data_IF_129929568647
#
_entry.id   IF_129929568647
#
_cell.length_a   1.000
_cell.length_b   1.000
_cell.length_c   1.000
_cell.angle_alpha   90.00
_cell.angle_beta   90.00
_cell.angle_gamma   90.00
#
_symmetry.space_group_name_H-M   'P 1'
#
loop_
_entity.id
_entity.type
_entity.pdbx_description
1 polymer ?
#
# COMPACT_ATOMS: atom_id res chain seq x y z
N UNK A 1 -18.29 -21.99 -38.54
CA UNK A 1 -17.78 -21.41 -39.63
C UNK A 1 -16.25 -20.82 -39.73
N UNK A 2 -15.42 -21.27 -39.49
CA UNK A 2 -13.81 -21.22 -39.85
C UNK A 2 -13.59 -20.64 -40.80
N UNK A 3 -13.98 -20.87 -42.13
CA UNK A 3 -13.30 -20.41 -43.15
C UNK A 3 -13.27 -19.61 -44.36
N UNK A 4 -14.03 -18.24 -43.45
CA UNK A 4 -14.59 -17.16 -44.47
C UNK A 4 -13.36 -15.83 -43.59
N UNK A 5 -13.22 -15.43 -42.70
CA UNK A 5 -12.44 -15.06 -42.00
C UNK A 5 -10.98 -15.02 -42.58
N UNK A 6 -10.17 -16.42 -42.26
CA UNK A 6 -8.64 -16.66 -42.85
C UNK A 6 -9.06 -16.22 -44.38
N UNK A 7 -9.84 -16.43 -45.11
CA UNK A 7 -10.13 -16.00 -46.55
C UNK A 7 -9.86 -14.65 -46.95
N UNK A 8 -10.64 -13.69 -46.01
CA UNK A 8 -10.21 -12.28 -46.20
C UNK A 8 -9.23 -11.91 -45.58
N UNK A 9 -8.47 -12.06 -44.46
CA UNK A 9 -7.28 -12.05 -43.84
C UNK A 9 -6.25 -12.16 -44.79
N UNK A 10 -6.31 -13.06 -45.21
CA UNK A 10 -5.87 -13.54 -46.51
C UNK A 10 -5.37 -12.63 -47.91
N UNK A 11 -6.70 -12.46 -48.35
CA UNK A 11 -6.92 -11.94 -49.45
C UNK A 11 -6.06 -10.27 -48.99
N UNK A 12 -7.00 -9.94 -47.63
CA UNK A 12 -6.54 -8.93 -47.35
C UNK A 12 -4.63 -8.47 -47.48
N UNK A 13 -4.00 -9.30 -46.33
CA UNK A 13 -2.53 -9.94 -47.02
C UNK A 13 -2.15 -9.67 -48.13
N UNK A 14 -2.42 -10.22 -48.97
CA UNK A 14 -1.84 -10.10 -50.62
C UNK A 14 -2.16 -9.24 -50.82
N UNK A 15 -3.09 -8.39 -51.09
CA UNK A 15 -3.89 -7.29 -51.39
C UNK A 15 -2.57 -6.10 -50.47
N UNK A 16 -2.28 -6.08 -49.60
CA UNK A 16 -0.80 -5.40 -48.99
C UNK A 16 0.38 -5.53 -49.39
N UNK A 17 0.50 -6.57 -49.95
CA UNK A 17 1.68 -7.19 -50.47
C UNK A 17 2.02 -6.62 -51.89
N UNK A 18 0.66 -6.33 -52.69
CA UNK A 18 0.97 -5.90 -53.86
C UNK A 18 0.43 -4.70 -53.68
N UNK A 19 1.05 -3.82 -52.44
CA UNK A 19 1.13 -2.16 -52.49
C UNK A 19 -0.45 -1.70 -52.83
N UNK A 20 -1.82 -2.83 -52.81
CA UNK A 20 -3.04 -2.39 -53.13
C UNK A 20 -3.59 -1.85 -51.54
N UNK A 21 -3.33 -0.49 -51.49
CA UNK A 21 -3.75 -0.74 -50.01
C UNK A 21 -5.38 -0.13 -49.11
N UNK A 22 -5.57 0.19 -50.61
CA UNK A 22 -6.97 1.10 -50.43
C UNK A 22 -8.30 -0.57 -50.26
N UNK A 23 -7.46 -1.28 -51.24
CA UNK A 23 -8.36 -3.05 -51.20
C UNK A 23 -8.08 -3.49 -49.95
N UNK A 24 -6.74 -2.90 -49.60
CA UNK A 24 -6.59 -3.95 -47.92
C UNK A 24 -7.03 -3.27 -47.27
N UNK A 25 -7.22 -2.40 -47.37
CA UNK A 25 -7.54 -1.43 -45.87
C UNK A 25 -9.29 -1.76 -45.61
N UNK A 26 -10.13 -1.65 -46.78
CA UNK A 26 -11.37 -2.39 -46.88
C UNK A 26 -11.82 -3.36 -46.63
N UNK A 27 -11.00 -4.83 -46.75
CA UNK A 27 -10.52 -6.37 -46.72
C UNK A 27 -10.65 -5.89 -44.92
N UNK A 28 -9.53 -5.44 -44.40
CA UNK A 28 -9.55 -5.16 -42.94
C UNK A 28 -10.71 -4.55 -42.21
N UNK A 29 -11.43 -3.45 -42.57
CA UNK A 29 -12.28 -2.77 -42.37
C UNK A 29 -13.99 -3.90 -42.26
N UNK A 30 -13.93 -4.73 -42.87
CA UNK A 30 -14.81 -5.79 -43.52
C UNK A 30 -14.82 -6.57 -42.09
N UNK A 31 -13.53 -6.79 -41.91
CA UNK A 31 -13.15 -7.92 -40.63
C UNK A 31 -13.81 -7.26 -39.63
N UNK A 32 -13.14 -6.46 -39.06
CA UNK A 32 -13.24 -5.86 -38.16
C UNK A 32 -15.27 -5.06 -37.98
N UNK A 33 -15.38 -5.10 -38.76
CA UNK A 33 -16.97 -5.00 -38.93
C UNK A 33 -17.72 -6.11 -38.12
N UNK A 34 -17.38 -7.63 -38.82
CA UNK A 34 -18.27 -8.77 -38.11
C UNK A 34 -17.02 -9.41 -37.42
N UNK A 35 -16.28 -9.11 -37.06
CA UNK A 35 -15.44 -9.35 -35.39
C UNK A 35 -14.93 -8.32 -35.02
N UNK A 36 -15.10 -7.25 -34.08
CA UNK A 36 -15.03 -5.97 -34.03
C UNK A 36 -13.86 -5.52 -32.96
N UNK A 37 -13.20 -6.75 -32.53
CA UNK A 37 -11.99 -7.13 -31.56
C UNK A 37 -10.91 -8.05 -32.08
N UNK A 38 -10.88 -7.90 -33.73
CA UNK A 38 -9.66 -9.17 -34.42
C UNK A 38 -8.79 -8.34 -34.13
N UNK A 39 -7.50 -9.32 -33.50
CA UNK A 39 -6.18 -8.21 -33.14
C UNK A 39 -5.41 -8.45 -34.78
N UNK A 40 -5.47 -9.45 -35.49
CA UNK A 40 -4.66 -9.55 -36.53
C UNK A 40 -5.11 -8.21 -37.80
N UNK A 41 -6.52 -8.07 -37.73
CA UNK A 41 -7.07 -7.23 -38.95
C UNK A 41 -6.28 -5.58 -38.20
N UNK A 42 -7.06 -5.47 -36.53
CA UNK A 42 -6.57 -4.30 -36.05
C UNK A 42 -5.00 -3.96 -36.52
N UNK A 43 -3.90 -4.58 -35.94
CA UNK A 43 -2.33 -4.86 -36.44
C UNK A 43 -2.12 -4.19 -37.23
N UNK A 44 -2.98 -5.24 -38.86
CA UNK A 44 -3.01 -5.24 -39.99
C UNK A 44 -2.90 -3.68 -40.50
N UNK A 45 -3.98 -3.18 -39.87
CA UNK A 45 -4.57 -1.77 -40.59
C UNK A 45 -3.38 -0.41 -39.65
N UNK A 46 -3.24 -0.56 -38.84
CA UNK A 46 -2.20 0.73 -38.40
C UNK A 46 -0.48 0.00 -39.44
N UNK A 47 -0.42 -0.80 -39.18
CA UNK A 47 1.35 -1.74 -40.12
C UNK A 47 0.76 -1.13 -41.53
N UNK A 48 0.00 -1.14 -42.08
CA UNK A 48 -0.81 -0.84 -43.59
C UNK A 48 -0.76 0.96 -43.87
N UNK A 49 -1.42 1.48 -43.01
CA UNK A 49 -1.76 2.93 -42.64
C UNK A 49 -0.81 3.43 -42.57
N UNK A 50 0.59 3.51 -41.60
CA UNK A 50 2.18 3.22 -41.53
C UNK A 50 3.14 3.23 -42.66
N UNK A 51 3.01 2.27 -43.22
CA UNK A 51 3.75 1.68 -44.89
C UNK A 51 3.52 3.42 -45.45
N UNK A 52 2.22 3.14 -45.80
CA UNK A 52 1.54 3.80 -46.72
C UNK A 52 1.69 5.34 -47.06
N UNK A 53 1.91 5.81 -45.62
CA UNK A 53 2.55 7.18 -45.09
C UNK A 53 3.34 7.32 -45.30
N UNK A 54 4.01 6.67 -45.07
CA UNK A 54 5.96 6.60 -45.16
C UNK A 54 6.12 6.60 -46.59
N UNK A 55 5.68 6.10 -47.61
CA UNK A 55 5.64 6.18 -48.91
C UNK A 55 5.24 7.47 -49.57
N UNK A 56 3.57 7.89 -49.27
CA UNK A 56 3.23 9.20 -49.52
C UNK A 56 3.52 10.13 -49.45
N UNK A 57 4.37 9.78 -48.28
CA UNK A 57 5.08 11.28 -47.44
C UNK A 57 3.98 12.42 -46.53
N UNK A 58 2.93 11.10 -46.11
CA UNK A 58 1.93 12.06 -45.23
C UNK A 58 2.50 12.50 -43.82
N UNK A 59 1.86 14.08 -43.49
CA UNK A 59 2.63 14.66 -42.74
C UNK A 59 1.96 13.87 -41.07
N UNK A 60 2.33 14.18 -40.12
CA UNK A 60 1.53 14.30 -38.75
C UNK A 60 0.21 14.96 -38.70
N UNK A 61 0.00 15.54 -39.23
CA UNK A 61 -1.59 16.65 -39.68
C UNK A 61 -1.99 16.76 -41.32
N UNK A 62 -3.69 15.77 -41.02
CA UNK A 62 -4.20 15.83 -42.40
C UNK A 62 -5.22 16.57 -42.64
N UNK A 63 -5.09 17.29 -43.91
CA UNK A 63 -6.53 17.69 -44.26
C UNK A 63 -7.34 16.44 -44.40
N UNK A 64 -8.77 16.59 -44.20
CA UNK A 64 -9.99 15.58 -44.77
C UNK A 64 -9.71 15.72 -46.57
N UNK A 65 -9.01 14.75 -47.14
CA UNK A 65 -9.09 14.93 -48.55
C UNK A 65 -9.72 13.64 -48.67
N UNK A 66 -10.34 13.49 -49.57
CA UNK A 66 -11.11 12.27 -50.77
C UNK A 66 -11.20 10.59 -49.82
N UNK A 67 -12.17 10.91 -49.27
CA UNK A 67 -12.83 9.36 -48.89
C UNK A 67 -14.67 9.43 -48.59
N UNK A 68 -15.16 10.27 -48.70
CA UNK A 68 -16.22 10.56 -48.30
C UNK A 68 -17.56 9.91 -48.89
N UNK A 69 -16.92 9.40 -50.08
CA UNK A 69 -18.37 8.95 -50.85
C UNK A 69 -18.37 7.08 -51.05
N UNK A 70 -17.00 6.86 -50.97
CA UNK A 70 -17.52 4.98 -51.10
C UNK A 70 -17.56 4.61 -49.57
N UNK A 71 -17.31 5.34 -48.22
CA UNK A 71 -17.48 4.94 -47.06
C UNK A 71 -19.32 5.36 -46.59
N UNK A 72 -19.97 6.56 -47.33
CA UNK A 72 -21.34 6.83 -46.56
C UNK A 72 -22.17 4.88 -46.88
N UNK A 73 -21.84 4.62 -48.10
CA UNK A 73 -22.65 3.21 -48.19
C UNK A 73 -22.89 1.93 -47.94
N UNK A 74 -21.34 2.02 -47.12
CA UNK A 74 -21.41 0.11 -46.97
C UNK A 74 -20.97 0.09 -45.54
N UNK A 75 -21.23 1.52 -45.01
CA UNK A 75 -20.93 1.16 -43.15
C UNK A 75 -22.48 1.82 -42.47
N UNK A 76 -23.57 2.01 -42.74
CA UNK A 76 -24.93 2.61 -42.62
C UNK A 76 -25.23 0.92 -41.76
N UNK A 77 -26.27 1.42 -40.17
CA UNK A 77 -26.24 0.42 -39.25
C UNK A 77 -25.74 0.48 -38.17
N UNK A 78 -24.69 1.10 -38.00
CA UNK A 78 -23.55 0.99 -36.40
C UNK A 78 -25.00 1.44 -35.06
N UNK A 79 -24.95 0.63 -34.26
CA UNK A 79 -26.19 0.92 -33.19
C UNK A 79 -25.29 1.37 -31.67
N UNK A 80 -24.15 1.62 -31.67
CA UNK A 80 -23.34 2.24 -30.48
C UNK A 80 -22.69 3.43 -30.72
N UNK A 81 -22.49 4.28 -30.15
CA UNK A 81 -22.31 5.88 -29.78
C UNK A 81 -20.34 5.56 -30.45
N UNK A 82 -19.71 4.35 -29.64
CA UNK A 82 -18.59 3.98 -29.67
C UNK A 82 -18.31 3.42 -31.34
N UNK A 83 -18.82 2.81 -31.65
CA UNK A 83 -18.64 2.12 -33.01
C UNK A 83 -18.54 3.09 -34.13
N UNK A 84 -19.07 3.90 -34.29
CA UNK A 84 -19.17 5.21 -34.72
C UNK A 84 -18.03 6.17 -35.17
N UNK A 85 -17.64 6.58 -33.93
CA UNK A 85 -16.82 7.27 -33.59
C UNK A 85 -15.10 6.46 -33.65
N UNK A 86 -15.14 4.73 -33.74
CA UNK A 86 -13.82 4.23 -33.49
C UNK A 86 -13.81 4.27 -35.59
N UNK A 87 -14.83 3.77 -36.71
CA UNK A 87 -14.86 4.32 -38.10
C UNK A 87 -14.55 5.53 -38.32
N UNK A 88 -14.71 6.88 -38.22
CA UNK A 88 -14.42 8.60 -38.22
C UNK A 88 -13.08 8.48 -37.53
N UNK A 89 -12.57 7.88 -36.92
CA UNK A 89 -10.88 8.24 -36.64
C UNK A 89 -10.11 7.06 -37.33
N UNK A 90 -10.77 5.64 -37.47
CA UNK A 90 -9.93 4.76 -38.94
C UNK A 90 -9.80 5.77 -40.02
N UNK A 91 -11.51 6.35 -40.58
CA UNK A 91 -11.23 7.21 -41.79
C UNK A 91 -10.20 8.61 -41.28
N UNK A 92 -10.07 9.06 -40.57
CA UNK A 92 -8.82 10.37 -40.15
C UNK A 92 -7.48 9.69 -40.40
N UNK A 93 -7.47 8.36 -39.67
CA UNK A 93 -5.98 8.04 -39.86
C UNK A 93 -5.47 7.49 -40.74
N UNK A 94 -6.16 7.13 -42.05
CA UNK A 94 -6.21 6.92 -43.20
C UNK A 94 -5.30 8.09 -43.47
N UNK A 95 -5.73 9.15 -43.83
CA UNK A 95 -5.03 10.28 -44.55
C UNK A 95 -4.05 11.03 -43.09
N UNK A 96 -4.07 10.69 -41.85
CA UNK A 96 -3.70 11.00 -41.07
C UNK A 96 -2.40 10.04 -39.89
N UNK A 97 -1.89 8.76 -40.92
CA UNK A 97 -1.15 7.98 -40.52
C UNK A 97 -0.38 8.27 -38.67
N UNK A 98 -0.05 9.32 -38.92
CA UNK A 98 1.05 9.87 -38.18
C UNK A 98 0.60 10.60 -36.28
N UNK A 99 -0.46 10.87 -36.78
CA UNK A 99 -1.72 11.55 -35.80
C UNK A 99 -1.40 10.48 -34.57
N UNK A 100 -0.42 11.26 -33.60
CA UNK A 100 -0.78 10.21 -32.34
C UNK A 100 -2.20 10.71 -31.01
N UNK A 101 -2.98 12.00 -31.74
CA UNK A 101 -3.53 12.49 -30.69
C UNK A 101 -4.90 11.66 -31.40
N UNK A 102 -5.07 11.36 -32.61
CA UNK A 102 -6.26 10.72 -33.23
C UNK A 102 -6.20 9.25 -32.63
N UNK A 103 -4.95 8.14 -32.65
CA UNK A 103 -4.44 7.29 -32.65
C UNK A 103 -4.90 6.96 -30.53
N UNK A 104 -4.87 7.56 -30.12
CA UNK A 104 -5.07 7.78 -28.11
C UNK A 104 -6.68 7.64 -28.51
N UNK A 105 -7.25 8.71 -29.08
CA UNK A 105 -8.83 8.80 -29.28
C UNK A 105 -9.36 7.68 -29.85
N UNK A 106 -9.17 7.07 -30.61
CA UNK A 106 -9.41 5.80 -31.34
C UNK A 106 -9.33 4.70 -30.03
N UNK A 107 -8.09 4.51 -29.64
CA UNK A 107 -7.87 3.21 -28.93
C UNK A 107 -8.75 3.60 -27.41
N UNK A 108 -8.92 4.84 -26.82
CA UNK A 108 -9.43 5.13 -25.87
C UNK A 108 -11.36 4.34 -26.59
N UNK A 109 -11.84 4.75 -27.22
CA UNK A 109 -12.90 4.59 -28.02
C UNK A 109 -12.99 3.11 -27.72
N UNK A 110 -12.15 2.64 -29.11
CA UNK A 110 -12.27 1.06 -28.51
C UNK A 110 -11.83 0.09 -27.40
N UNK A 111 -11.09 0.92 -26.27
CA UNK A 111 -11.57 0.26 -24.54
C UNK A 111 -12.69 0.62 -24.33
N UNK A 112 -13.49 1.78 -24.47
CA UNK A 112 -14.98 1.75 -23.83
C UNK A 112 -15.54 0.88 -24.39
N UNK A 113 -15.35 0.14 -25.79
CA UNK A 113 -16.45 -0.31 -26.60
C UNK A 113 -16.48 -1.93 -25.68
N UNK A 114 -14.83 -2.04 -25.49
CA UNK A 114 -14.44 -3.59 -25.02
C UNK A 114 -13.94 -4.46 -25.89
N UNK A 115 -13.21 -3.55 -26.76
CA UNK A 115 -12.26 -4.45 -28.07
C UNK A 115 -10.84 -3.92 -27.73
N UNK A 116 -10.55 -4.70 -27.04
CA UNK A 116 -9.34 -4.96 -25.95
C UNK A 116 -8.25 -5.10 -26.71
N UNK A 117 -7.88 -6.81 -28.28
CA UNK A 117 -7.13 -6.19 -28.81
C UNK A 117 -7.05 -4.91 -30.13
N UNK A 118 -7.80 -4.32 -30.45
CA UNK A 118 -7.64 -3.34 -30.97
C UNK A 118 -7.08 -1.68 -30.65
N UNK A 119 -7.99 -1.79 -29.40
CA UNK A 119 -7.72 -0.56 -28.50
C UNK A 119 -6.20 -1.09 -28.45
N UNK A 120 -5.55 -1.87 -27.48
CA UNK A 120 -3.88 -2.33 -27.84
C UNK A 120 -3.10 -1.86 -28.57
N UNK A 121 -3.41 -2.47 -30.22
CA UNK A 121 -2.95 -2.32 -31.18
C UNK A 121 -2.69 -0.35 -31.63
N UNK A 122 -3.82 0.33 -31.70
CA UNK A 122 -3.53 1.71 -31.46
C UNK A 122 -3.16 2.28 -29.97
N UNK A 123 -2.90 1.79 -29.04
CA UNK A 123 -2.01 2.85 -28.28
C UNK A 123 -0.68 1.91 -28.12
N UNK A 124 0.09 1.22 -29.14
CA UNK A 124 1.25 0.67 -29.25
C UNK A 124 1.48 1.56 -30.83
N UNK A 125 0.57 1.16 -31.92
CA UNK A 125 0.66 2.33 -32.69
C UNK A 125 1.12 3.61 -32.25
N UNK A 126 0.74 4.41 -31.25
CA UNK A 126 0.86 5.64 -30.45
C UNK A 126 2.38 5.74 -29.86
N UNK A 127 2.58 4.61 -29.16
CA UNK A 127 3.62 4.27 -28.37
C UNK A 127 5.13 4.08 -29.51
N UNK A 128 4.84 3.99 -30.61
CA UNK A 128 5.79 3.82 -31.64
C UNK A 128 6.66 5.05 -32.17
N UNK A 129 5.60 5.92 -31.52
CA UNK A 129 5.67 7.24 -32.51
C UNK A 129 5.83 8.30 -31.31
N UNK A 130 5.80 8.02 -30.01
CA UNK A 130 6.08 8.61 -28.75
C UNK A 130 6.09 7.80 -27.60
N UNK A 131 7.39 7.46 -27.86
CA UNK A 131 7.99 6.43 -26.69
C UNK A 131 7.64 6.52 -25.03
N UNK A 132 7.61 7.84 -24.82
CA UNK A 132 7.47 8.49 -23.33
C UNK A 132 5.78 9.17 -23.10
N UNK A 133 5.10 8.54 -23.84
CA UNK A 133 3.82 8.77 -23.68
C UNK A 133 3.40 7.95 -22.59
N UNK A 134 3.26 8.85 -21.37
CA UNK A 134 2.98 7.72 -20.32
C UNK A 134 1.29 7.50 -20.19
N UNK A 135 0.58 8.04 -20.70
CA UNK A 135 -0.91 7.86 -20.73
C UNK A 135 -1.25 6.92 -21.31
N UNK A 136 -0.44 6.43 -22.65
CA UNK A 136 -0.59 5.22 -23.86
C UNK A 136 0.27 4.06 -22.42
N UNK A 137 1.46 4.30 -21.99
CA UNK A 137 1.87 3.43 -21.41
C UNK A 137 1.27 2.43 -20.17
N UNK A 138 0.44 3.23 -19.79
CA UNK A 138 -0.60 3.22 -18.18
C UNK A 138 -1.80 2.00 -19.43
N UNK A 139 -2.35 2.70 -20.19
CA UNK A 139 -3.47 1.86 -20.97
C UNK A 139 -3.21 1.10 -21.58
N UNK A 140 -1.97 0.52 -21.93
CA UNK A 140 -1.26 -0.76 -22.37
C UNK A 140 -1.66 -1.92 -21.32
N UNK A 141 -0.76 -1.30 -19.89
CA UNK A 141 -0.84 -1.68 -19.02
C UNK A 141 -2.18 -2.30 -18.59
N UNK A 142 -2.86 -1.85 -18.46
CA UNK A 142 -4.37 -1.68 -17.96
C UNK A 142 -4.93 -2.84 -18.81
N UNK A 143 -4.97 -2.92 -20.41
CA UNK A 143 -5.45 -3.76 -21.24
C UNK A 143 -4.88 -5.18 -21.03
N UNK A 144 -3.69 -5.15 -21.14
CA UNK A 144 -2.59 -6.46 -20.78
C UNK A 144 -3.60 -7.27 -18.93
N UNK A 145 -3.24 -6.54 -18.53
CA UNK A 145 -3.86 -7.04 -17.09
C UNK A 145 -5.24 -7.52 -17.18
N UNK A 146 -5.99 -7.03 -17.94
CA UNK A 146 -7.73 -7.51 -18.43
C UNK A 146 -7.41 -8.62 -19.40
N UNK A 147 -6.29 -8.89 -19.86
CA UNK A 147 -6.08 -10.37 -21.10
C UNK A 147 -5.23 -11.31 -20.18
N UNK A 148 -5.36 -10.98 -18.79
CA UNK A 148 -4.54 -11.56 -18.30
C UNK A 148 -3.30 -12.04 -18.34
N UNK A 149 -2.66 -11.21 -19.25
CA UNK A 149 -1.31 -11.02 -19.68
C UNK A 149 0.12 -10.52 -18.58
N UNK A 150 0.33 -11.03 -17.80
CA UNK A 150 0.37 -10.08 -15.98
C UNK A 150 1.94 -9.67 -16.28
N UNK A 151 2.73 -10.36 -17.09
CA UNK A 151 4.00 -10.25 -17.64
C UNK A 151 4.10 -8.97 -18.46
N UNK A 152 3.32 -9.08 -19.48
CA UNK A 152 3.41 -8.00 -20.48
C UNK A 152 2.81 -6.70 -19.30
N UNK A 153 1.78 -6.84 -18.56
CA UNK A 153 1.34 -5.39 -18.19
C UNK A 153 2.48 -4.96 -17.20
N UNK A 154 3.34 -5.72 -17.00
CA UNK A 154 4.13 -5.37 -15.59
C UNK A 154 5.17 -4.47 -16.81
N UNK A 155 5.57 -5.12 -17.78
CA UNK A 155 6.73 -4.13 -18.36
C UNK A 155 6.24 -3.18 -18.67
N UNK A 156 4.64 -2.70 -19.48
CA UNK A 156 4.41 -1.43 -19.59
C UNK A 156 4.38 -0.20 -18.43
N UNK A 157 3.55 -0.65 -16.95
CA UNK A 157 3.79 -0.15 -16.01
C UNK A 157 5.45 0.35 -15.33
N UNK A 158 6.07 -0.59 -15.80
CA UNK A 158 7.92 -0.47 -15.64
C UNK A 158 8.43 0.58 -16.26
N UNK A 159 7.74 0.52 -17.57
CA UNK A 159 8.36 1.44 -18.28
C UNK A 159 7.69 3.42 -18.16
N UNK A 160 6.05 2.45 -17.56
CA UNK A 160 5.35 4.50 -17.33
C UNK A 160 6.42 4.85 -15.43
N UNK A 161 6.64 3.83 -15.15
CA UNK A 161 7.49 4.32 -13.42
C UNK A 161 9.01 4.61 -13.89
N UNK A 162 9.63 4.27 -14.76
CA UNK A 162 11.06 4.85 -15.45
C UNK A 162 10.68 6.36 -15.55
N UNK A 163 9.48 6.61 -16.37
CA UNK A 163 9.26 8.16 -16.95
C UNK A 163 9.11 8.71 -15.87
N UNK A 164 7.97 8.47 -14.78
CA UNK A 164 7.69 8.86 -13.62
C UNK A 164 7.35 8.14 -12.10
N UNK A 165 8.34 7.95 -11.84
CA UNK A 165 8.64 7.38 -10.27
C UNK A 165 7.38 7.73 -9.34
N UNK A 166 6.44 8.66 -9.49
CA UNK A 166 5.65 8.70 -8.21
C UNK A 166 4.35 8.64 -8.90
N UNK A 167 4.19 7.83 -9.88
CA UNK A 167 3.21 7.66 -10.62
C UNK A 167 2.49 6.71 -9.93
N UNK A 168 1.30 6.96 -8.87
CA UNK A 168 0.30 6.43 -8.30
C UNK A 168 -0.38 5.11 -8.82
N UNK A 169 -0.89 5.19 -10.11
CA UNK A 169 -1.76 4.15 -11.02
C UNK A 169 -0.73 3.42 -11.06
N UNK A 170 0.48 3.56 -11.67
CA UNK A 170 1.20 2.48 -12.38
C UNK A 170 2.08 1.54 -11.14
N UNK A 171 2.74 2.23 -10.10
CA UNK A 171 2.89 1.91 -8.90
C UNK A 171 2.13 0.87 -8.12
N UNK A 172 0.79 0.99 -7.80
CA UNK A 172 -0.14 -0.32 -7.34
C UNK A 172 -0.25 -0.84 -8.34
N UNK A 173 -0.42 -0.75 -9.39
CA UNK A 173 -0.98 -1.77 -10.84
C UNK A 173 0.21 -2.62 -10.78
N UNK A 174 2.21 -2.27 -10.95
CA UNK A 174 2.64 -3.31 -10.60
C UNK A 174 2.78 -3.96 -9.17
N UNK A 175 2.46 -2.81 -7.92
CA UNK A 175 2.33 -4.17 -6.81
C UNK A 175 1.14 -5.20 -6.92
N UNK A 176 0.04 -4.92 -7.47
CA UNK A 176 -1.31 -5.61 -7.68
C UNK A 176 -0.75 -6.44 -8.79
N UNK A 177 -0.03 -6.49 -9.91
CA UNK A 177 0.68 -7.54 -10.88
C UNK A 177 1.44 -8.41 -10.03
N UNK A 178 2.45 -8.14 -9.37
CA UNK A 178 3.30 -8.53 -8.37
C UNK A 178 2.54 -9.69 -7.24
N UNK A 179 1.73 -9.10 -6.33
CA UNK A 179 0.91 -10.18 -5.65
C UNK A 179 0.28 -11.44 -6.59
N UNK A 180 -0.30 -10.98 -7.84
CA UNK A 180 -1.38 -11.43 -8.69
C UNK A 180 -0.38 -13.07 -9.47
N UNK A 181 1.39 -12.29 -10.04
CA UNK A 181 1.52 -13.42 -10.87
C UNK A 181 2.43 -14.13 -9.44
N UNK A 182 2.42 -14.06 -8.33
CA UNK A 182 3.10 -14.93 -7.01
C UNK A 182 1.64 -15.65 -6.96
N UNK A 183 0.64 -15.28 -7.03
CA UNK A 183 -0.73 -16.05 -7.04
C UNK A 183 -1.02 -17.37 -8.33
N UNK A 184 -0.89 -16.69 -9.58
CA UNK A 184 -0.79 -17.70 -10.56
C UNK A 184 -0.01 -18.66 -10.90
N UNK A 185 1.29 -18.22 -10.16
CA UNK A 185 2.19 -19.27 -10.48
C UNK A 185 2.04 -20.44 -9.69
N UNK A 186 1.47 -20.31 -8.30
CA UNK A 186 1.25 -21.48 -7.36
C UNK A 186 0.90 -22.76 -8.23
N UNK A 187 -0.72 -22.11 -8.77
CA UNK A 187 -1.58 -23.21 -9.61
C UNK A 187 -0.83 -24.07 -10.31
N UNK A 188 -0.42 -23.58 -11.50
CA UNK A 188 0.43 -24.11 -12.62
C UNK A 188 1.52 -24.72 -12.33
N UNK A 189 2.69 -24.58 -11.00
CA UNK A 189 3.56 -25.53 -10.86
C UNK A 189 3.74 -26.90 -9.80
N UNK A 190 2.47 -27.21 -9.85
CA UNK A 190 2.18 -29.01 -8.95
C UNK A 190 2.29 -29.84 -10.15
N UNK A 191 3.43 -29.70 -11.06
CA UNK A 191 3.06 -30.92 -11.82
C UNK A 191 4.16 -31.32 -13.05
N UNK A 192 5.64 -29.91 -12.87
CA UNK A 192 6.29 -30.15 -13.81
C UNK A 192 7.98 -30.18 -13.19
N UNK A 193 8.05 -29.86 -12.00
CA UNK A 193 9.86 -29.42 -11.75
C UNK A 193 10.12 -30.63 -10.79
N UNK A 194 9.89 -31.68 -10.61
CA UNK A 194 10.17 -32.80 -10.27
C UNK A 194 11.69 -33.57 -10.54
N UNK A 195 11.43 -33.28 -11.77
CA UNK A 195 12.97 -34.35 -12.32
C UNK A 195 14.20 -33.71 -13.15
N UNK A 196 14.67 -32.44 -12.58
CA UNK A 196 15.19 -31.97 -13.29
C UNK A 196 15.90 -30.81 -12.55
N UNK A 197 16.86 -30.69 -11.68
CA UNK A 197 17.82 -29.66 -11.34
C UNK A 197 19.11 -30.16 -10.67
N UNK A 198 20.55 -30.42 -10.61
CA UNK A 198 21.82 -30.57 -10.38
C UNK A 198 22.18 -29.46 -9.55
N UNK A 199 21.54 -29.27 -8.14
CA UNK A 199 22.12 -28.48 -7.17
C UNK A 199 21.28 -28.30 -6.41
N UNK A 200 21.18 -29.54 -4.83
CA UNK A 200 20.20 -29.52 -4.31
C UNK A 200 20.43 -27.97 -3.28
N UNK A 201 21.51 -27.92 -3.33
CA UNK A 201 21.33 -26.27 -2.35
C UNK A 201 21.08 -24.96 -2.98
N UNK A 202 21.44 -25.00 -4.38
CA UNK A 202 20.97 -23.83 -4.94
C UNK A 202 19.91 -23.93 -5.19
N UNK A 203 19.33 -25.20 -5.52
CA UNK A 203 17.47 -25.53 -5.71
C UNK A 203 16.72 -24.86 -4.64
N UNK A 204 17.25 -25.28 -3.12
CA UNK A 204 16.94 -25.10 -2.27
C UNK A 204 17.24 -23.71 -1.75
N UNK A 205 18.15 -22.96 -1.98
CA UNK A 205 18.28 -21.69 -1.81
C UNK A 205 17.23 -20.37 -3.13
N UNK A 206 17.13 -20.83 -4.22
CA UNK A 206 16.41 -20.32 -5.31
C UNK A 206 14.81 -21.05 -4.88
N UNK A 207 14.42 -22.14 -4.46
CA UNK A 207 13.29 -22.44 -3.91
C UNK A 207 13.04 -21.24 -2.60
N UNK A 208 13.95 -21.49 -1.64
CA UNK A 208 13.34 -20.21 -0.74
C UNK A 208 13.47 -18.48 -0.78
N UNK A 209 14.08 -18.14 -1.50
CA UNK A 209 13.90 -16.49 -2.26
C UNK A 209 12.60 -16.95 -3.19
N UNK A 210 12.18 -18.06 -3.45
CA UNK A 210 10.52 -17.95 -4.25
C UNK A 210 9.46 -18.50 -3.43
N UNK A 211 9.59 -19.03 -1.86
CA UNK A 211 9.03 -19.16 -1.55
C UNK A 211 8.03 -18.01 -0.41
N UNK A 212 6.48 -18.22 -0.60
CA UNK A 212 5.91 -17.63 0.95
C UNK A 212 6.34 -18.42 2.44
N UNK A 213 6.95 -18.46 2.78
CA UNK A 213 7.63 -19.22 3.92
C UNK A 213 5.79 -19.60 4.78
N UNK A 214 5.28 -20.53 4.58
CA UNK A 214 3.91 -20.74 4.82
C UNK A 214 3.67 -21.62 5.98
N UNK A 215 4.86 -22.67 6.64
CA UNK A 215 4.93 -23.14 7.64
C UNK A 215 6.02 -23.05 8.17
N UNK A 216 6.38 -22.98 9.70
CA UNK A 216 7.44 -23.16 11.00
C UNK A 216 8.88 -23.82 10.19
N UNK A 217 8.22 -25.18 9.57
CA UNK A 217 9.86 -25.87 8.72
C UNK A 217 10.24 -24.88 7.56
N UNK A 218 9.09 -24.18 7.14
CA UNK A 218 9.82 -23.52 5.76
C UNK A 218 10.49 -22.47 6.29
N UNK A 219 10.38 -21.82 7.42
CA UNK A 219 11.62 -20.72 8.02
C UNK A 219 12.37 -21.30 8.62
N UNK A 220 12.43 -22.75 9.03
CA UNK A 220 13.87 -23.13 9.28
C UNK A 220 14.58 -23.93 8.65
N UNK A 221 14.35 -24.01 7.29
CA UNK A 221 14.94 -24.25 6.09
C UNK A 221 15.69 -23.00 5.91
N UNK A 222 14.67 -21.75 5.72
CA UNK A 222 15.03 -20.22 5.44
C UNK A 222 16.53 -20.53 6.17
N UNK A 223 16.31 -20.70 7.23
CA UNK A 223 17.45 -20.08 8.49
C UNK A 223 18.73 -20.69 8.32
N UNK A 224 18.52 -22.61 7.57
CA UNK A 224 20.11 -22.48 7.31
C UNK A 224 20.31 -21.89 6.22
N UNK A 225 19.98 -21.47 5.15
CA UNK A 225 20.44 -21.13 3.93
C UNK A 225 21.33 -19.96 4.57
N UNK A 226 20.38 -18.93 4.75
CA UNK A 226 21.06 -17.77 5.18
C UNK A 226 21.97 -17.81 6.59
N UNK A 227 22.42 -19.10 7.06
CA UNK A 227 23.29 -19.06 8.16
C UNK A 227 24.41 -19.39 7.32
N UNK A 228 24.49 -20.30 6.36
CA UNK A 228 25.61 -20.51 4.90
C UNK A 228 25.99 -19.36 4.77
N UNK A 229 25.00 -18.45 3.68
CA UNK A 229 25.63 -16.70 3.88
C UNK A 229 26.10 -16.11 4.43
N UNK A 230 25.90 -16.37 5.95
CA UNK A 230 26.59 -15.26 6.87
C UNK A 230 28.15 -16.22 7.29
N UNK A 231 28.29 -17.05 7.09
CA UNK A 231 29.85 -18.10 6.94
C UNK A 231 30.65 -17.33 5.98
N UNK A 232 29.90 -17.29 4.65
CA UNK A 232 30.80 -16.91 3.42
C UNK A 232 30.57 -15.12 3.88
N UNK A 233 29.82 -14.25 4.27
CA UNK A 233 30.39 -12.94 4.37
C UNK A 233 29.87 -12.91 5.77
N UNK A 234 30.72 -13.06 7.23
CA UNK A 234 30.19 -12.97 8.12
C UNK A 234 30.51 -11.82 8.76
N UNK A 235 31.03 -10.56 7.91
CA UNK A 235 31.02 -8.82 8.39
C UNK A 235 29.68 -7.92 7.52
N UNK A 236 28.78 -8.38 7.27
CA UNK A 236 27.57 -8.70 6.54
C UNK A 236 26.29 -8.28 7.61
N UNK A 237 25.99 -7.16 8.34
CA UNK A 237 25.16 -6.74 9.47
C UNK A 237 23.54 -6.97 8.83
N UNK A 238 23.52 -6.82 7.26
CA UNK A 238 21.91 -7.52 7.25
C UNK A 238 21.50 -8.52 7.22
N UNK A 239 22.96 -10.09 7.30
CA UNK A 239 22.40 -10.85 7.04
C UNK A 239 22.08 -11.67 8.38
N UNK A 240 23.04 -11.05 9.50
CA UNK A 240 22.26 -11.65 10.98
C UNK A 240 20.83 -10.98 10.71
N UNK A 241 20.39 -9.62 10.37
CA UNK A 241 19.42 -9.26 10.67
C UNK A 241 18.24 -9.83 9.72
N UNK A 242 18.76 -10.55 9.05
CA UNK A 242 17.05 -11.13 7.71
C UNK A 242 17.07 -12.82 8.83
N UNK A 243 18.54 -13.25 9.44
CA UNK A 243 18.24 -14.42 10.10
C UNK A 243 17.16 -14.36 11.02
N UNK A 244 17.55 -13.30 11.80
CA UNK A 244 16.30 -12.32 13.05
C UNK A 244 15.29 -12.24 12.62
N UNK A 245 15.23 -11.78 11.66
CA UNK A 245 13.70 -11.51 10.98
C UNK A 245 12.34 -12.72 10.64
N UNK A 246 13.61 -13.81 10.25
CA UNK A 246 12.82 -15.71 9.88
C UNK A 246 12.50 -16.03 11.80
N UNK A 247 13.86 -16.05 12.30
CA UNK A 247 13.02 -16.27 13.62
C UNK A 247 11.75 -15.55 14.14
N UNK A 248 11.79 -14.53 14.15
CA UNK A 248 10.91 -13.82 14.97
C UNK A 248 9.89 -14.41 14.05
N UNK A 249 9.24 -14.33 12.47
CA UNK A 249 8.46 -14.84 11.81
C UNK A 249 7.99 -16.24 12.87
N UNK A 250 8.59 -17.35 13.15
CA UNK A 250 8.03 -18.19 13.89
C UNK A 250 8.37 -18.07 15.48
N UNK A 251 7.63 -16.95 15.82
CA UNK A 251 8.09 -16.62 17.09
C UNK A 251 9.03 -16.94 18.48
N UNK A 252 9.86 -17.61 17.83
CA UNK A 252 11.28 -17.03 18.59
C UNK A 252 12.25 -16.21 18.71
N UNK A 253 11.59 -15.68 19.83
CA UNK A 253 11.92 -13.81 20.57
C UNK A 253 13.47 -14.11 20.97
N UNK A 254 13.89 -15.56 21.49
CA UNK A 254 15.12 -15.82 21.58
C UNK A 254 16.08 -16.01 20.65
N UNK A 255 16.36 -16.49 19.85
CA UNK A 255 17.11 -16.57 18.49
C UNK A 255 17.07 -15.35 17.96
N UNK A 256 15.63 -14.75 17.68
CA UNK A 256 15.62 -13.75 16.83
C UNK A 256 16.72 -12.38 17.11
N UNK A 257 16.56 -12.24 19.05
CA UNK A 257 17.49 -11.20 19.58
C UNK A 257 18.43 -11.77 19.32
N UNK A 258 19.16 -12.66 19.78
CA UNK A 258 20.37 -13.23 19.56
C UNK A 258 21.35 -12.69 18.67
N UNK A 259 20.29 -13.17 16.98
CA UNK A 259 21.25 -12.64 15.41
C UNK A 259 20.70 -11.01 15.27
N UNK A 260 20.26 -10.30 16.15
CA UNK A 260 20.03 -8.93 15.74
C UNK A 260 21.18 -8.52 16.71
N UNK A 261 22.15 -8.98 17.95
CA UNK A 261 22.89 -8.37 18.90
C UNK A 261 24.11 -8.26 17.93
N UNK A 262 24.18 -9.67 17.56
CA UNK A 262 25.20 -10.25 16.14
C UNK A 262 25.13 -8.63 15.16
N UNK A 263 24.08 -8.26 14.81
CA UNK A 263 24.48 -7.20 13.69
C UNK A 263 24.89 -6.62 14.59
N UNK A 264 24.77 -5.73 15.51
CA UNK A 264 25.42 -5.17 16.74
C UNK A 264 27.03 -5.45 16.67
N UNK A 265 26.94 -6.34 16.92
CA UNK A 265 28.73 -6.91 16.77
C UNK A 265 29.66 -6.26 15.76
N UNK A 266 28.99 -6.64 14.54
CA UNK A 266 29.64 -6.40 13.48
C UNK A 266 29.75 -4.69 12.74
N UNK A 267 28.13 -4.06 13.20
CA UNK A 267 27.98 -2.66 13.09
C UNK A 267 26.95 -2.11 14.69
N UNK A 268 28.22 -1.54 15.34
CA UNK A 268 27.70 -1.35 16.76
C UNK A 268 26.41 0.38 16.16
N UNK A 269 26.47 0.76 14.92
CA UNK A 269 25.55 1.71 14.75
C UNK A 269 24.45 1.38 13.56
N UNK A 270 24.23 0.11 13.55
CA UNK A 270 22.93 -0.61 13.09
C UNK A 270 21.64 -0.04 13.64
N UNK A 271 21.11 1.03 13.14
CA UNK A 271 19.66 1.33 14.08
C UNK A 271 18.50 0.35 14.19
N UNK A 272 18.60 -0.50 12.45
CA UNK A 272 17.49 -1.14 12.44
C UNK A 272 17.44 -2.80 13.27
N UNK A 273 18.75 -2.56 13.54
CA UNK A 273 19.19 -4.04 14.62
C UNK A 273 18.64 -2.97 15.80
N UNK A 274 18.93 -2.14 16.19
CA UNK A 274 18.46 -1.29 17.61
C UNK A 274 17.04 -1.42 17.63
N UNK A 275 16.17 -0.66 16.68
CA UNK A 275 14.87 -0.95 16.51
C UNK A 275 14.12 -2.53 16.77
N UNK A 276 14.87 -3.02 15.76
CA UNK A 276 14.64 -4.62 15.68
C UNK A 276 14.56 -5.43 17.31
N UNK A 277 15.39 -5.51 18.11
CA UNK A 277 15.54 -6.01 19.41
C UNK A 277 14.66 -5.61 20.04
N UNK A 278 14.37 -3.98 20.33
CA UNK A 278 13.40 -3.84 20.97
C UNK A 278 11.78 -4.17 20.95
N UNK A 279 11.50 -4.28 19.71
CA UNK A 279 10.43 -4.68 19.04
C UNK A 279 10.28 -6.26 19.35
N UNK A 280 11.18 -7.15 19.20
CA UNK A 280 11.51 -8.54 19.79
C UNK A 280 11.12 -8.67 21.07
N UNK A 281 11.61 -7.88 21.71
CA UNK A 281 11.55 -7.72 23.28
C UNK A 281 9.66 -7.49 23.86
N UNK A 282 9.74 -6.30 23.23
CA UNK A 282 7.97 -5.39 23.45
C UNK A 282 6.78 -7.30 22.66
N UNK A 283 7.10 -7.61 22.03
CA UNK A 283 6.71 -9.19 21.36
C UNK A 283 6.51 -9.92 22.50
N UNK A 284 7.87 -10.41 23.00
CA UNK A 284 8.13 -11.56 24.12
C UNK A 284 7.60 -10.88 25.07
N UNK A 285 7.30 -9.86 26.13
CA UNK A 285 6.37 -9.18 26.87
C UNK A 285 5.06 -9.76 26.36
N UNK A 286 4.87 -9.11 25.34
CA UNK A 286 2.87 -9.42 24.84
C UNK A 286 2.71 -11.15 24.65
N UNK A 287 3.72 -11.89 24.37
CA UNK A 287 3.58 -13.33 24.46
C UNK A 287 3.35 -14.13 25.90
N UNK A 288 4.03 -13.36 26.71
CA UNK A 288 4.34 -13.62 28.11
C UNK A 288 2.61 -13.32 28.51
N UNK A 289 2.74 -12.03 28.39
CA UNK A 289 1.46 -11.38 29.66
C UNK A 289 0.10 -12.35 28.82
N UNK A 290 0.21 -12.60 27.89
CA UNK A 290 -0.96 -13.72 26.94
C UNK A 290 -1.23 -14.90 27.65
N UNK A 291 -0.15 -15.27 27.53
CA UNK A 291 -0.45 -17.10 28.30
C UNK A 291 -0.32 -16.73 29.64
N UNK A 292 -0.06 -15.86 30.00
CA UNK A 292 -0.94 -15.92 31.37
C UNK A 292 -2.41 -15.42 31.95
N UNK A 293 -2.53 -14.38 31.17
CA UNK A 293 -3.93 -14.07 30.89
C UNK A 293 -4.86 -15.13 30.60
N UNK A 294 -4.57 -15.86 29.59
CA UNK A 294 -5.14 -17.33 29.00
C UNK A 294 -5.37 -18.44 30.38
N UNK A 295 -4.04 -18.59 31.02
CA UNK A 295 -4.38 -19.26 32.05
C UNK A 295 -4.65 -19.02 33.20
N UNK A 296 -5.20 -17.29 33.43
CA UNK A 296 -6.20 -16.86 34.24
C UNK A 296 -7.23 -17.17 33.95
N UNK A 297 -7.79 -16.84 32.98
CA UNK A 297 -9.09 -17.17 32.26
C UNK A 297 -9.59 -18.69 33.04
N UNK A 298 -8.71 -19.59 32.57
CA UNK A 298 -8.97 -21.41 32.73
C UNK A 298 -8.78 -21.38 34.29
N UNK A 299 -8.66 -20.60 35.40
CA UNK A 299 -8.48 -20.55 36.84
C UNK A 299 -8.23 -19.70 37.29
N UNK A 300 -8.71 -18.42 37.61
CA UNK A 300 -8.59 -17.41 38.45
C UNK A 300 -7.77 -17.92 39.66
N UNK A 301 -6.59 -17.53 40.16
CA UNK A 301 -6.14 -17.04 40.89
C UNK A 301 -5.11 -15.69 41.35
N UNK A 302 -4.79 -15.83 42.76
CA UNK A 302 -4.15 -14.72 43.02
C UNK A 302 -2.67 -14.81 42.35
N UNK A 303 -2.53 -15.93 42.71
CA UNK A 303 -0.64 -16.04 42.26
C UNK A 303 -0.71 -16.01 40.64
N UNK A 304 -1.59 -16.09 40.00
CA UNK A 304 -1.33 -15.73 38.48
C UNK A 304 -1.80 -14.77 38.02
N UNK A 305 -3.03 -13.80 38.87
CA UNK A 305 -3.10 -11.68 38.99
C UNK A 305 -1.65 -11.45 38.95
N UNK A 306 -1.00 -11.88 39.67
CA UNK A 306 0.32 -11.25 40.43
C UNK A 306 1.36 -11.73 39.73
N UNK A 307 1.25 -12.58 38.80
CA UNK A 307 2.09 -12.86 37.36
C UNK A 307 2.34 -12.50 36.68
N UNK A 308 0.60 -11.48 36.08
CA UNK A 308 0.33 -11.05 35.24
C UNK A 308 0.36 -9.47 35.39
N UNK A 309 0.34 -9.03 36.75
CA UNK A 309 0.98 -7.56 37.08
C UNK A 309 1.72 -7.47 37.42
N UNK A 310 3.21 -8.56 37.58
CA UNK A 310 4.65 -8.04 37.55
C UNK A 310 5.24 -8.52 36.12
N UNK A 311 4.35 -9.34 35.06
CA UNK A 311 4.96 -8.83 33.47
C UNK A 311 4.52 -7.54 33.14
N UNK A 312 3.39 -7.03 33.35
CA UNK A 312 3.41 -5.77 32.96
C UNK A 312 3.72 -4.80 33.39
N UNK A 313 4.41 -4.73 34.86
CA UNK A 313 5.34 -3.91 35.27
C UNK A 313 6.97 -4.02 34.48
N UNK A 314 7.50 -5.45 34.20
CA UNK A 314 8.80 -5.65 33.52
C UNK A 314 8.32 -4.90 32.45
N UNK A 315 7.32 -5.03 31.63
CA UNK A 315 7.46 -4.81 30.15
C UNK A 315 7.51 -3.54 30.13
N UNK A 316 6.66 -2.26 31.20
CA UNK A 316 6.70 -1.09 31.27
C UNK A 316 7.96 -0.57 31.65
N UNK A 317 8.82 -0.84 32.61
CA UNK A 317 9.97 -0.76 32.83
C UNK A 317 10.84 -1.08 31.86
N UNK A 318 11.02 -1.90 30.90
CA UNK A 318 11.20 -1.88 29.53
C UNK A 318 11.43 -0.97 28.62
N UNK A 319 9.87 0.15 28.32
CA UNK A 319 9.70 0.52 28.04
C UNK A 319 10.18 2.16 28.06
N UNK A 320 10.10 2.39 29.20
CA UNK A 320 10.59 3.69 29.81
C UNK A 320 12.02 3.73 29.88
N UNK A 321 12.84 2.87 29.73
CA UNK A 321 14.55 2.49 29.68
C UNK A 321 14.69 2.74 28.13
N UNK A 322 13.62 2.18 27.34
CA UNK A 322 14.39 2.29 25.76
C UNK A 322 13.59 3.27 25.14
N UNK A 323 12.70 3.78 25.72
CA UNK A 323 11.90 5.51 24.97
C UNK A 323 12.72 6.44 25.37
N UNK A 324 13.77 6.38 26.86
CA UNK A 324 14.21 7.12 27.43
C UNK A 324 15.96 7.63 26.66
N UNK A 325 16.35 5.73 26.30
CA UNK A 325 17.30 6.09 25.57
C UNK A 325 17.38 6.51 24.01
N UNK A 326 15.85 6.40 23.36
CA UNK A 326 15.65 7.03 22.05
C UNK A 326 15.66 8.78 21.82
N UNK A 327 15.10 9.18 23.41
CA UNK A 327 15.00 10.44 23.41
C UNK A 327 16.17 10.85 23.82
N UNK A 328 17.12 10.68 24.94
CA UNK A 328 18.66 10.86 24.18
C UNK A 328 19.45 11.17 23.29
N UNK A 329 19.10 9.97 22.39
CA UNK A 329 19.81 10.52 21.03
C UNK A 329 18.82 11.50 19.78
N UNK A 330 17.44 11.27 20.30
CA UNK A 330 16.90 12.19 19.88
C UNK A 330 16.10 13.59 20.33
N UNK A 331 16.83 14.65 20.96
CA UNK A 331 16.25 14.87 21.96
C UNK A 331 15.22 16.07 21.41
N UNK A 332 14.97 16.26 20.01
CA UNK A 332 14.00 17.36 19.33
C UNK A 332 12.74 16.64 18.95
N UNK A 333 12.93 15.43 19.14
CA UNK A 333 11.33 14.86 18.23
C UNK A 333 10.48 14.83 19.55
N UNK A 334 9.36 15.22 19.49
CA UNK A 334 8.25 15.55 20.53
C UNK A 334 7.65 14.30 20.58
N UNK A 335 7.63 13.30 19.63
CA UNK A 335 6.73 12.28 19.51
C UNK A 335 7.45 11.14 20.54
N UNK A 336 8.75 10.99 20.07
CA UNK A 336 9.50 9.86 21.76
C UNK A 336 9.47 10.91 22.94
N UNK A 337 9.47 11.76 23.12
CA UNK A 337 9.01 12.31 24.58
C UNK A 337 7.50 12.04 24.72
N UNK A 338 6.33 12.61 23.99
CA UNK A 338 5.35 11.96 24.51
C UNK A 338 5.06 10.26 24.69
N UNK A 339 5.68 9.72 23.85
CA UNK A 339 5.68 7.98 24.02
C UNK A 339 6.36 8.06 25.48
N UNK A 340 7.55 8.20 25.60
CA UNK A 340 8.40 8.33 26.81
C UNK A 340 7.61 9.19 28.04
N UNK A 341 6.68 9.85 27.63
CA UNK A 341 5.72 10.52 28.94
C UNK A 341 4.78 9.66 29.83
N UNK A 342 3.96 9.56 28.64
CA UNK A 342 3.00 8.37 28.84
C UNK A 342 3.52 6.93 29.78
N UNK A 343 4.88 6.71 29.25
CA UNK A 343 5.51 4.82 29.74
C UNK A 343 5.46 5.62 31.55
N UNK A 344 6.08 6.91 31.33
CA UNK A 344 6.57 7.31 32.77
C UNK A 344 5.65 7.63 33.86
N UNK A 345 4.50 8.20 33.15
CA UNK A 345 3.31 8.57 34.09
C UNK A 345 2.19 6.82 34.58
N UNK A 346 2.64 5.99 33.32
CA UNK A 346 1.72 5.01 33.35
C UNK A 346 2.86 3.86 35.07
N UNK A 347 3.93 3.98 34.99
CA UNK A 347 5.07 3.98 35.86
C UNK A 347 4.95 4.36 37.24
N UNK A 348 3.99 5.49 37.19
CA UNK A 348 3.79 6.44 38.46
C UNK A 348 4.91 7.51 38.86
N UNK A 349 6.11 7.51 37.47
CA UNK A 349 6.95 8.32 37.10
C UNK A 349 6.82 10.13 37.05
N UNK A 350 5.50 10.80 37.85
CA UNK A 350 4.67 11.56 37.76
C UNK A 350 5.72 12.84 37.25
N UNK A 351 6.70 13.28 37.61
CA UNK A 351 7.65 14.36 37.83
C UNK A 351 8.70 14.31 36.60
N UNK A 352 9.66 13.15 36.19
CA UNK A 352 9.63 13.09 34.71
C UNK A 352 8.55 12.70 33.77
N UNK A 353 7.35 12.02 33.94
CA UNK A 353 6.49 12.32 33.27
C UNK A 353 5.86 13.81 32.50
N UNK A 354 5.99 14.43 33.41
CA UNK A 354 5.14 15.91 33.20
C UNK A 354 6.59 16.51 32.90
N UNK A 355 7.58 16.20 32.70
CA UNK A 355 9.20 17.23 32.13
C UNK A 355 9.02 16.88 30.34
N UNK A 356 8.94 15.29 30.60
CA UNK A 356 8.95 15.15 29.04
C UNK A 356 7.73 15.64 27.92
N UNK A 357 6.28 15.28 28.71
CA UNK A 357 4.82 15.70 28.18
C UNK A 357 4.64 17.51 27.76
N UNK A 358 5.01 17.86 28.64
CA UNK A 358 5.29 19.41 28.42
C UNK A 358 6.27 19.58 27.45
N UNK A 359 7.53 19.37 26.70
CA UNK A 359 8.02 19.32 25.85
C UNK A 359 7.51 18.82 24.82
N UNK A 360 6.68 17.53 24.66
CA UNK A 360 5.52 17.23 23.58
C UNK A 360 4.10 18.35 23.11
N UNK A 361 4.32 19.16 24.06
CA UNK A 361 2.94 19.83 24.23
C UNK A 361 3.65 21.18 22.72
N UNK A 362 4.37 21.26 22.35
CA UNK A 362 4.74 22.09 21.29
C UNK A 362 4.34 21.27 20.12
N UNK A 363 3.86 20.13 19.91
CA UNK A 363 3.45 19.63 18.43
C UNK A 363 2.13 19.35 18.86
N UNK A 364 1.38 20.13 17.44
CA UNK A 364 -0.46 20.21 17.65
C UNK A 364 -0.68 18.26 17.53
N UNK A 365 0.01 17.73 17.44
CA UNK A 365 -0.49 16.14 17.12
C UNK A 365 -1.01 15.35 18.60
N UNK A 366 0.06 15.87 19.26
CA UNK A 366 -0.23 15.68 20.56
C UNK A 366 -0.27 16.46 22.09
N UNK A 367 -0.43 17.82 21.31
CA UNK A 367 -0.89 18.75 22.21
C UNK A 367 -1.90 18.51 22.97
N UNK A 368 -2.91 17.67 22.77
CA UNK A 368 -4.36 17.75 23.42
C UNK A 368 -4.04 16.73 24.36
N UNK A 369 -3.98 15.72 23.92
CA UNK A 369 -3.03 14.32 25.07
C UNK A 369 -2.24 14.67 25.94
N UNK A 370 -1.03 14.96 25.35
CA UNK A 370 0.03 15.84 26.38
C UNK A 370 -0.34 17.06 27.44
N UNK A 371 -1.20 18.06 27.61
CA UNK A 371 -1.46 18.56 28.61
C UNK A 371 -2.81 17.90 29.07
N UNK A 372 -3.70 16.78 28.39
CA UNK A 372 -4.63 16.26 29.53
C UNK A 372 -3.46 15.31 30.18
N UNK A 373 -2.82 14.31 29.84
CA UNK A 373 -1.87 13.77 30.96
C UNK A 373 -1.15 14.20 31.96
N UNK A 374 -0.86 15.80 31.73
CA UNK A 374 -0.15 16.61 32.41
C UNK A 374 -0.93 16.93 33.41
N UNK A 375 -2.38 17.07 33.10
CA UNK A 375 -3.53 17.78 34.12
C UNK A 375 -3.68 16.28 34.84
N UNK A 376 -3.76 15.27 34.42
CA UNK A 376 -3.81 13.97 35.06
C UNK A 376 -2.69 14.08 36.25
N UNK A 377 -1.19 14.24 35.95
CA UNK A 377 -0.52 14.17 36.63
C UNK A 377 -0.16 14.95 37.67
N UNK A 378 -0.40 16.22 37.14
CA UNK A 378 -0.47 17.08 38.56
C UNK A 378 -2.06 17.10 39.62
N UNK A 379 -2.96 16.59 39.25
CA UNK A 379 -4.05 16.14 40.14
C UNK A 379 -3.22 14.45 40.63
N UNK A 380 -3.07 13.84 40.12
CA UNK A 380 -2.66 12.55 41.47
C UNK A 380 -1.46 13.14 42.31
N UNK A 381 -0.74 14.18 41.99
CA UNK A 381 0.24 14.89 43.17
C UNK A 381 -0.18 15.86 44.06
N UNK A 382 -1.92 16.26 44.03
CA UNK A 382 -2.18 17.12 44.79
C UNK A 382 -2.02 18.81 44.48
N UNK A 383 -1.41 18.73 42.77
CA UNK A 383 -1.09 20.36 42.35
C UNK A 383 -2.65 20.56 41.17
N UNK A 384 -3.75 20.50 42.52
CA UNK A 384 -5.34 20.58 41.40
C UNK A 384 -5.47 22.12 40.42
N UNK A 385 -4.75 23.49 41.24
CA UNK A 385 -4.84 24.25 40.31
C UNK A 385 -4.11 24.15 39.37
N UNK A 386 -2.88 23.16 38.98
CA UNK A 386 -1.78 23.48 37.78
C UNK A 386 -2.90 22.80 36.87
N UNK A 387 -3.18 21.04 37.84
CA UNK A 387 -4.32 20.19 36.88
C UNK A 387 -5.45 20.78 36.08
N UNK A 388 -5.97 22.03 36.75
CA UNK A 388 -7.28 22.75 36.22
C UNK A 388 -6.95 23.08 34.59
N UNK A 389 -5.49 23.73 35.07
CA UNK A 389 -5.26 25.25 33.78
C UNK A 389 -4.87 24.29 32.74
N UNK A 390 -4.34 23.06 32.67
CA UNK A 390 -3.34 22.27 31.39
C UNK A 390 -4.78 21.46 31.42
N UNK A 391 -5.48 21.08 31.69
CA UNK A 391 -7.07 20.58 30.97
C UNK A 391 -7.99 21.57 30.69
N UNK A 392 -7.56 22.55 30.88
CA UNK A 392 -8.54 23.29 30.30
C UNK A 392 -8.08 23.94 28.71
N UNK A 393 -6.44 23.77 28.84
CA UNK A 393 -5.87 24.08 27.89
C UNK A 393 -6.31 22.79 26.75
N UNK A 394 -5.84 21.42 27.04
CA UNK A 394 -6.18 20.06 26.39
C UNK A 394 -7.71 20.44 26.38
N UNK A 395 -8.24 20.93 27.07
CA UNK A 395 -9.94 20.90 25.80
C UNK A 395 -9.95 22.43 25.27
N UNK A 396 -9.94 23.37 25.81
CA UNK A 396 -9.84 24.61 24.43
C UNK A 396 -9.87 23.91 22.48
N UNK A 397 -8.99 23.47 21.99
CA UNK A 397 -9.14 23.53 20.39
C UNK A 397 -10.40 22.05 20.64
N UNK A 398 -11.21 21.35 21.00
CA UNK A 398 -12.14 20.46 21.30
C UNK A 398 -13.22 21.37 20.91
N UNK A 399 -13.68 21.86 20.16
CA UNK A 399 -15.41 22.19 19.94
C UNK A 399 -16.34 21.61 19.96
N UNK A 400 -16.20 20.17 19.61
CA UNK A 400 -17.15 19.00 19.33
C UNK A 400 -16.82 18.19 21.00
N UNK A 401 -18.47 17.98 21.43
CA UNK A 401 -18.37 17.18 23.18
C UNK A 401 -18.14 15.87 22.82
N UNK A 402 -17.36 15.42 21.63
CA UNK A 402 -16.76 13.47 21.90
C UNK A 402 -16.37 13.36 22.90
N UNK A 403 -15.83 11.89 22.65
CA UNK A 403 -15.22 11.38 23.87
C UNK A 403 -13.88 12.00 24.60
N UNK A 404 -13.19 12.27 23.64
CA UNK A 404 -12.01 12.49 24.46
C UNK A 404 -12.49 13.85 25.06
N UNK A 405 -13.33 15.00 24.70
CA UNK A 405 -13.91 16.13 25.56
C UNK A 405 -14.83 15.62 26.67
N UNK A 406 -15.69 14.34 26.45
CA UNK A 406 -15.94 14.34 28.12
C UNK A 406 -15.04 13.93 28.80
N UNK A 407 -14.00 12.85 28.41
CA UNK A 407 -12.79 12.72 29.49
C UNK A 407 -12.54 13.37 29.88
N UNK A 408 -12.04 14.49 29.19
CA UNK A 408 -11.04 16.07 29.75
C UNK A 408 -11.81 16.81 30.63
N UNK A 409 -13.38 16.82 30.53
CA UNK A 409 -14.49 17.63 31.25
C UNK A 409 -14.98 16.77 32.59
N UNK A 410 -14.85 15.55 32.89
CA UNK A 410 -14.64 14.45 33.48
C UNK A 410 -13.76 15.09 34.59
N UNK A 411 -12.52 14.50 34.21
CA UNK A 411 -11.22 14.76 35.11
C UNK A 411 -11.32 16.52 35.41
N UNK A 412 -11.74 17.29 34.38
CA UNK A 412 -12.08 18.94 35.11
C UNK A 412 -12.86 18.60 36.22
N UNK A 413 -14.32 18.29 36.04
CA UNK A 413 -14.90 18.19 37.11
C UNK A 413 -14.51 17.58 38.54
N UNK A 414 -13.87 16.13 38.35
CA UNK A 414 -13.32 15.67 39.36
C UNK A 414 -11.89 16.51 39.92
N UNK A 415 -11.46 17.02 39.19
CA UNK A 415 -10.30 18.28 40.00
C UNK A 415 -10.75 19.13 40.38
N UNK A 416 -12.13 19.86 40.05
CA UNK A 416 -12.53 20.72 40.94
C UNK A 416 -13.31 20.50 41.97
N UNK A 417 -13.99 19.84 42.25
CA UNK A 417 -14.76 18.60 43.55
C UNK A 417 -13.21 18.68 44.60
N UNK A 418 -12.16 18.41 44.26
CA UNK A 418 -11.19 18.16 44.73
C UNK A 418 -9.96 19.67 45.49
N UNK A 419 -10.75 20.55 44.47
CA UNK A 419 -10.34 22.14 44.64
C UNK A 419 -11.70 22.72 46.37
N UNK A 420 -12.68 21.77 46.21
CA UNK A 420 -13.98 22.19 47.07
C UNK A 420 -14.87 22.97 46.07
N UNK A 421 -14.21 23.16 44.95
CA UNK A 421 -15.26 24.12 43.76
C UNK A 421 -16.16 23.51 43.38
N UNK A 422 -17.21 22.80 44.67
CA UNK A 422 -18.39 22.31 44.24
C UNK A 422 -19.31 22.61 43.07
N UNK A 423 -19.29 24.11 43.31
CA UNK A 423 -20.49 24.68 42.07
C UNK A 423 -19.99 24.60 40.77
N UNK A 424 -19.07 24.59 40.65
CA UNK A 424 -18.01 24.57 39.23
C UNK A 424 -17.80 23.16 38.76
N UNK A 425 -17.70 22.56 39.42
CA UNK A 425 -17.79 20.92 39.55
C UNK A 425 -19.31 20.33 39.05
N UNK A 426 -20.32 21.05 39.53
CA UNK A 426 -21.29 20.66 39.01
C UNK A 426 -21.52 20.85 37.73
N UNK A 427 -21.61 22.22 37.55
CA UNK A 427 -21.47 22.86 35.87
C UNK A 427 -20.82 22.08 34.73
N UNK A 428 -19.71 21.31 35.03
CA UNK A 428 -18.85 20.84 34.46
C UNK A 428 -19.30 19.07 34.32
N UNK A 429 -19.70 18.87 34.91
CA UNK A 429 -20.59 17.47 34.91
C UNK A 429 -21.95 18.27 34.48
N UNK A 430 -22.68 18.56 33.98
CA UNK A 430 -24.07 18.95 33.52
C UNK A 430 -23.51 18.84 32.26
N UNK A 431 -22.48 19.57 31.56
CA UNK A 431 -22.24 19.66 30.16
C UNK A 431 -21.92 18.18 29.51
N UNK A 432 -21.58 17.36 30.47
CA UNK A 432 -21.45 15.83 29.94
C UNK A 432 -23.01 15.29 30.09
N UNK A 433 -23.51 15.16 31.01
CA UNK A 433 -24.82 14.57 31.01
C UNK A 433 -25.95 15.28 30.38
N UNK A 434 -25.53 16.62 29.49
CA UNK A 434 -26.24 17.20 28.42
C UNK A 434 -26.62 16.17 27.03
N UNK A 435 -25.34 15.37 26.82
CA UNK A 435 -24.57 14.99 25.74
C UNK A 435 -24.54 13.39 26.14
N UNK A 436 -24.38 13.09 27.42
CA UNK A 436 -24.22 11.36 27.73
C UNK A 436 -24.74 11.48 28.99
N UNK A 437 -25.89 11.07 29.42
CA UNK A 437 -26.25 10.85 30.80
C UNK A 437 -25.29 9.51 31.58
N UNK A 438 -24.75 8.29 30.70
CA UNK A 438 -24.70 6.87 30.73
C UNK A 438 -22.86 7.21 31.02
N UNK A 439 -22.26 8.32 30.85
CA UNK A 439 -20.62 8.59 30.78
C UNK A 439 -20.58 7.95 32.61
N UNK A 440 -19.79 7.24 32.41
CA UNK A 440 -18.80 6.62 34.13
C UNK A 440 -19.97 6.96 35.03
N UNK A 441 -19.14 7.58 36.29
CA UNK A 441 -20.01 7.82 37.91
C UNK A 441 -20.92 9.53 37.58
N UNK A 442 -20.97 10.08 36.55
CA UNK A 442 -21.56 11.32 36.17
C UNK A 442 -22.67 11.70 36.98
N UNK A 443 -23.76 10.93 36.98
CA UNK A 443 -24.97 11.56 37.46
C UNK A 443 -24.88 11.20 39.35
N UNK A 444 -24.02 10.11 39.54
CA UNK A 444 -23.90 9.72 40.89
C UNK A 444 -23.42 10.82 41.31
N UNK A 445 -22.22 11.42 41.32
CA UNK A 445 -20.92 12.37 41.59
C UNK A 445 -22.16 13.83 41.22
N UNK A 446 -22.91 14.10 40.60
CA UNK A 446 -23.60 15.61 40.39
C UNK A 446 -25.48 15.13 41.76
N UNK A 447 -25.39 14.45 42.40
CA UNK A 447 -26.59 13.49 42.94
C UNK A 447 -25.59 14.02 44.33
N UNK A 448 -24.37 14.39 44.70
CA UNK A 448 -23.47 13.78 46.03
C UNK A 448 -23.02 15.17 45.93
N UNK A 449 -22.91 15.93 45.01
CA UNK A 449 -22.68 17.48 45.40
C UNK A 449 -23.89 18.79 45.17
#
# INVERSE_FOLDING_TARGET
MPGQFDKMLLKASEAMKRRNYEYAFELYMQVLKMDPDNEEAARAIRELTKRRGQEEGLKKSGRLRGLTSLFKAKFKGITKKYDEQIVECEKYLWNAPFDVKRMMELASAAYSAGYLHRALANYKAALELEPRNIEALKACGRIYMKLGELQQAARFYDAALRLNPHDGEAARARKDIAAATTVGRIEKMGTSYRDKIADKKQAEKLELEQHILRTEEDVRRAIELKLDDIKANPNDPRLYREVGDLYLRISDFNSAEAFYRKALEVDPNDFFAQEKIAEVQLKRYDYKIRQLMDAYREGPTEEKRRAIEQAKREKLQFCIEEWARRVQRHPTDTKLRFELGKFLYQGGQLDEAIAQLQKAQTDPRYKVEAHFLVGIAFRKKGLYELAVKELQKAREPLRVMNDQNKEITYELARTYELLGKNDIAREEYQKIIEVDYKFKDVAQRLGAL
#
